data_IF_072134515654
#
_entry.id   IF_072134515654
#
_cell.length_a   1.000
_cell.length_b   1.000
_cell.length_c   1.000
_cell.angle_alpha   90.00
_cell.angle_beta   90.00
_cell.angle_gamma   90.00
#
_symmetry.space_group_name_H-M   'P 1'
#
loop_
_entity.id
_entity.type
_entity.pdbx_description
1 polymer ?
#
# COMPACT_ATOMS: atom_id res chain seq x y z
N UNK A 1 -13.08 8.23 50.79
CA UNK A 1 -12.43 8.11 52.13
C UNK A 1 -12.58 9.23 53.16
N UNK A 2 -13.50 10.03 52.81
CA UNK A 2 -13.85 11.38 53.86
C UNK A 2 -14.57 10.70 55.04
N UNK A 3 -15.65 10.19 54.10
CA UNK A 3 -16.77 9.53 55.22
C UNK A 3 -15.62 8.39 56.33
N UNK A 4 -15.03 7.89 56.37
CA UNK A 4 -14.41 6.91 57.36
C UNK A 4 -13.72 7.79 58.27
N UNK A 5 -13.06 8.83 57.68
CA UNK A 5 -12.36 9.64 58.35
C UNK A 5 -13.25 10.53 59.77
N UNK A 6 -14.25 10.77 59.04
CA UNK A 6 -15.66 11.76 60.05
C UNK A 6 -15.98 10.45 61.23
N UNK A 7 -15.74 9.20 61.03
CA UNK A 7 -16.54 8.14 62.45
C UNK A 7 -14.99 8.16 63.20
N UNK A 8 -13.77 9.01 62.55
CA UNK A 8 -12.70 8.78 63.96
C UNK A 8 -12.65 9.51 64.91
N UNK A 9 -12.69 9.58 66.28
CA UNK A 9 -12.03 10.66 67.20
C UNK A 9 -10.98 11.13 66.72
N UNK A 10 -11.09 12.43 66.93
CA UNK A 10 -9.57 13.25 67.03
C UNK A 10 -9.13 13.70 65.95
N UNK A 11 -9.69 13.56 64.63
CA UNK A 11 -9.15 13.73 63.52
C UNK A 11 -8.76 15.18 63.68
N UNK A 12 -7.83 16.02 63.11
CA UNK A 12 -7.77 17.22 62.84
C UNK A 12 -8.35 18.21 61.82
N UNK A 13 -9.01 18.86 61.92
CA UNK A 13 -9.78 20.04 61.00
C UNK A 13 -8.82 19.95 59.57
N UNK A 14 -7.89 20.45 59.69
CA UNK A 14 -7.35 20.54 58.22
C UNK A 14 -6.89 19.18 57.18
N UNK A 15 -7.63 17.80 58.34
CA UNK A 15 -6.83 16.85 57.74
C UNK A 15 -8.41 16.62 57.11
N UNK A 16 -9.36 16.64 57.37
CA UNK A 16 -10.71 16.82 57.34
C UNK A 16 -10.78 17.69 55.74
N UNK A 17 -10.55 18.70 56.02
CA UNK A 17 -10.47 19.98 54.68
C UNK A 17 -9.62 19.46 53.67
N UNK A 18 -8.40 18.77 53.99
CA UNK A 18 -7.58 18.55 52.73
C UNK A 18 -8.33 17.02 52.19
N UNK A 19 -8.79 16.52 53.02
CA UNK A 19 -9.67 15.10 52.69
C UNK A 19 -11.14 15.43 51.49
N UNK A 20 -11.38 16.37 52.24
CA UNK A 20 -12.62 16.52 51.14
C UNK A 20 -12.41 18.06 49.95
N UNK A 21 -11.18 18.69 49.93
CA UNK A 21 -10.76 19.04 48.50
C UNK A 21 -10.71 18.02 47.72
N UNK A 22 -11.56 18.02 46.77
CA UNK A 22 -12.23 16.86 45.55
C UNK A 22 -10.84 17.76 44.98
N UNK A 23 -10.09 16.45 44.73
CA UNK A 23 -8.71 16.66 43.96
C UNK A 23 -9.44 16.52 42.60
N UNK A 24 -8.79 17.65 41.46
CA UNK A 24 -9.73 17.90 39.97
C UNK A 24 -9.13 16.72 39.28
N UNK A 25 -10.89 16.41 38.68
CA UNK A 25 -11.13 15.25 38.53
C UNK A 25 -10.33 15.00 36.95
N UNK A 26 -9.70 14.79 36.95
CA UNK A 26 -9.18 14.65 35.57
C UNK A 26 -10.46 13.98 34.60
N UNK A 27 -11.33 15.28 33.94
CA UNK A 27 -12.31 14.63 33.31
C UNK A 27 -11.80 14.62 31.71
N UNK A 28 -11.98 13.51 30.66
CA UNK A 28 -11.86 13.53 29.48
C UNK A 28 -12.24 14.82 28.90
N UNK A 29 -11.41 15.63 27.94
CA UNK A 29 -11.20 17.07 27.51
C UNK A 29 -13.23 16.45 26.67
N UNK A 30 -13.56 17.55 26.63
CA UNK A 30 -14.90 17.45 25.74
C UNK A 30 -14.43 17.15 24.61
N UNK A 31 -14.87 16.01 24.01
CA UNK A 31 -15.16 16.20 22.49
C UNK A 31 -15.16 17.31 21.71
N UNK A 32 -14.56 17.94 20.76
CA UNK A 32 -15.30 19.23 19.89
C UNK A 32 -16.21 18.71 18.91
N UNK A 33 -17.13 19.41 18.77
CA UNK A 33 -18.57 19.05 17.94
C UNK A 33 -17.94 18.49 16.41
N UNK A 34 -18.17 17.41 16.02
CA UNK A 34 -17.62 16.90 14.34
C UNK A 34 -17.37 17.81 13.50
N UNK A 35 -16.51 19.01 13.17
CA UNK A 35 -16.14 19.52 12.10
C UNK A 35 -16.80 19.63 10.79
N UNK A 36 -16.77 20.51 10.46
CA UNK A 36 -18.39 20.61 9.52
C UNK A 36 -16.86 20.70 7.91
N UNK A 37 -16.16 20.72 8.43
CA UNK A 37 -14.82 21.08 7.12
C UNK A 37 -14.83 20.22 6.38
N UNK A 38 -14.37 20.30 4.50
CA UNK A 38 -13.85 19.57 3.48
C UNK A 38 -11.89 19.52 4.25
N UNK A 39 -11.36 18.23 4.35
CA UNK A 39 -11.43 17.07 4.01
C UNK A 39 -11.33 16.19 5.58
N UNK A 40 -12.40 15.75 5.74
CA UNK A 40 -12.84 14.39 6.41
C UNK A 40 -11.45 13.80 6.07
N UNK A 41 -10.70 13.17 6.85
CA UNK A 41 -9.30 12.21 7.38
C UNK A 41 -9.07 11.64 5.57
N UNK A 42 -8.19 12.27 4.61
CA UNK A 42 -7.50 11.75 3.77
C UNK A 42 -7.20 9.89 3.95
N UNK A 43 -7.24 9.22 2.73
CA UNK A 43 -6.86 7.59 3.27
C UNK A 43 -5.73 7.49 2.59
N UNK A 44 -4.81 6.54 2.91
CA UNK A 44 -3.83 6.67 1.55
C UNK A 44 -4.06 5.64 0.18
N UNK A 45 -5.62 5.60 0.31
CA UNK A 45 -6.02 4.11 -0.63
C UNK A 45 -6.44 5.46 -1.76
N UNK A 46 -6.59 4.46 -3.42
CA UNK A 46 -6.55 4.57 -4.51
C UNK A 46 -7.92 3.54 -4.96
N UNK A 47 -8.85 3.89 -5.81
CA UNK A 47 -9.72 3.20 -6.06
C UNK A 47 -8.85 2.62 -7.47
N UNK A 48 -9.08 1.71 -7.80
CA UNK A 48 -9.25 0.68 -8.75
C UNK A 48 -10.33 0.32 -9.79
N UNK A 49 -10.45 1.44 -10.82
CA UNK A 49 -11.38 1.38 -10.73
C UNK A 49 -12.21 0.21 -12.36
N UNK A 50 -10.66 -0.38 -13.15
CA UNK A 50 -10.44 -1.35 -13.91
C UNK A 50 -9.35 -1.94 -13.46
N UNK A 51 -9.71 -3.45 -13.84
CA UNK A 51 -7.96 -4.20 -13.51
C UNK A 51 -8.27 -5.66 -14.63
N UNK A 52 -7.52 -6.27 -14.92
CA UNK A 52 -7.63 -7.05 -15.48
C UNK A 52 -8.46 -8.40 -15.57
N UNK A 53 -10.06 -9.08 -15.94
CA UNK A 53 -10.47 -9.87 -15.30
C UNK A 53 -9.61 -10.82 -15.95
N UNK A 54 -8.74 -11.62 -16.77
CA UNK A 54 -8.42 -13.02 -17.56
C UNK A 54 -6.73 -12.56 -17.85
N UNK A 55 -6.37 -13.56 -17.43
CA UNK A 55 -4.67 -13.60 -17.60
C UNK A 55 -4.66 -15.50 -19.27
N UNK A 56 -3.46 -15.03 -19.36
CA UNK A 56 -2.80 -16.65 -20.30
C UNK A 56 -3.00 -17.65 -19.04
N UNK A 57 -3.45 -18.61 -19.00
CA UNK A 57 -2.90 -20.25 -18.29
C UNK A 57 -2.76 -20.84 -19.16
N UNK A 58 -1.15 -21.42 -19.07
CA UNK A 58 -0.29 -22.50 -19.51
C UNK A 58 -0.20 -23.73 -18.44
N UNK A 59 -1.33 -25.34 -19.11
CA UNK A 59 -0.53 -26.55 -18.63
C UNK A 59 0.62 -26.61 -18.91
N UNK A 60 1.53 -26.85 -17.92
CA UNK A 60 2.65 -28.01 -18.02
C UNK A 60 3.11 -28.13 -16.64
N UNK A 61 4.62 -28.57 -16.70
CA UNK A 61 4.72 -29.60 -15.81
C UNK A 61 6.11 -29.05 -14.73
N UNK A 62 6.09 -27.96 -15.12
CA UNK A 62 6.81 -26.36 -14.19
C UNK A 62 6.64 -27.11 -12.53
N UNK A 63 7.18 -26.86 -11.58
CA UNK A 63 7.21 -26.89 -10.31
C UNK A 63 6.29 -26.26 -9.74
N UNK A 64 6.94 -26.14 -8.20
CA UNK A 64 6.17 -24.96 -8.07
C UNK A 64 6.73 -23.65 -7.62
N UNK A 65 6.18 -22.26 -7.46
CA UNK A 65 6.43 -21.05 -7.67
C UNK A 65 8.22 -20.46 -7.97
N UNK A 66 9.11 -21.60 -7.26
CA UNK A 66 10.28 -21.21 -6.95
C UNK A 66 11.22 -21.96 -8.81
N UNK A 67 10.71 -22.93 -9.47
CA UNK A 67 10.78 -23.46 -10.50
C UNK A 67 10.22 -22.84 -11.35
N UNK A 68 9.12 -22.17 -11.02
CA UNK A 68 8.77 -21.33 -12.39
C UNK A 68 9.84 -19.64 -12.27
N UNK A 69 9.64 -19.27 -11.00
CA UNK A 69 10.80 -18.07 -11.52
C UNK A 69 12.28 -18.39 -11.69
N UNK A 70 12.62 -19.73 -11.93
CA UNK A 70 14.00 -20.03 -12.09
C UNK A 70 13.78 -20.24 -13.64
N UNK A 71 12.96 -20.63 -14.12
CA UNK A 71 12.45 -20.98 -15.17
C UNK A 71 12.33 -19.92 -16.39
N UNK A 72 11.83 -18.54 -15.59
CA UNK A 72 11.79 -17.57 -16.20
C UNK A 72 13.29 -16.69 -16.52
N UNK A 73 14.01 -16.33 -15.05
CA UNK A 73 15.28 -16.34 -15.60
C UNK A 73 16.27 -16.66 -15.84
N UNK A 74 16.20 -18.22 -16.29
CA UNK A 74 16.78 -18.53 -17.63
C UNK A 74 16.81 -18.52 -18.91
N UNK A 75 15.31 -17.82 -19.00
CA UNK A 75 15.06 -17.82 -20.29
C UNK A 75 15.31 -16.02 -20.80
N UNK A 76 15.68 -15.61 -19.56
CA UNK A 76 15.80 -14.43 -19.67
C UNK A 76 14.72 -12.94 -20.28
N UNK A 77 13.03 -14.08 -19.98
CA UNK A 77 11.69 -12.89 -20.27
C UNK A 77 11.57 -11.93 -19.61
N UNK A 78 12.45 -11.68 -18.07
CA UNK A 78 11.80 -10.63 -17.28
C UNK A 78 11.19 -9.37 -17.79
N UNK A 79 11.58 -9.08 -18.42
CA UNK A 79 10.88 -7.49 -19.07
C UNK A 79 9.54 -8.28 -20.37
N UNK A 80 9.58 -9.13 -20.45
CA UNK A 80 8.17 -9.54 -21.54
C UNK A 80 6.76 -10.28 -20.71
N UNK A 81 7.51 -11.19 -19.98
CA UNK A 81 6.58 -11.75 -19.01
C UNK A 81 6.65 -12.11 -17.46
N UNK A 82 5.37 -12.09 -16.92
CA UNK A 82 5.19 -12.46 -15.48
C UNK A 82 4.39 -13.28 -15.18
N UNK A 83 4.18 -14.03 -14.38
CA UNK A 83 3.87 -15.28 -14.24
C UNK A 83 3.94 -16.18 -12.71
N UNK A 84 2.65 -16.25 -12.41
CA UNK A 84 1.96 -17.00 -11.18
C UNK A 84 2.35 -18.41 -11.23
N UNK A 85 2.16 -19.37 -10.25
CA UNK A 85 1.87 -20.62 -10.26
C UNK A 85 0.26 -20.70 -9.51
N UNK A 86 -0.60 -21.17 -10.00
CA UNK A 86 -1.81 -21.49 -9.33
C UNK A 86 -2.11 -22.98 -9.13
N UNK A 87 -3.01 -23.89 -8.95
CA UNK A 87 -3.87 -25.03 -8.72
C UNK A 87 -4.07 -25.18 -10.48
N UNK A 88 -4.61 -24.52 -10.92
CA UNK A 88 -5.14 -24.72 -12.55
C UNK A 88 -3.99 -24.57 -13.50
N UNK A 89 -2.98 -24.09 -13.27
CA UNK A 89 -1.60 -24.14 -14.18
C UNK A 89 -0.72 -23.04 -13.85
N UNK A 90 0.05 -23.12 -15.02
CA UNK A 90 0.81 -21.46 -14.92
C UNK A 90 -0.04 -20.36 -15.55
N UNK A 91 -0.60 -19.31 -14.76
CA UNK A 91 -1.23 -18.02 -15.13
C UNK A 91 0.03 -16.84 -15.69
N UNK A 92 -0.38 -16.16 -16.41
CA UNK A 92 0.87 -15.09 -17.02
C UNK A 92 0.03 -13.57 -17.94
N UNK A 93 1.00 -12.71 -17.54
CA UNK A 93 0.59 -11.79 -18.69
C UNK A 93 1.84 -11.48 -19.09
N UNK A 94 1.97 -10.86 -20.61
CA UNK A 94 2.93 -10.85 -21.00
C UNK A 94 3.08 -11.13 -22.53
N UNK A 95 4.29 -11.67 -22.88
CA UNK A 95 4.27 -12.17 -24.50
C UNK A 95 3.80 -13.73 -24.38
N UNK A 96 3.08 -14.42 -25.44
CA UNK A 96 2.77 -15.39 -25.13
C UNK A 96 4.47 -16.27 -25.91
N UNK A 97 5.06 -15.58 -27.20
CA UNK A 97 6.07 -15.97 -27.50
C UNK A 97 7.75 -16.39 -26.43
N UNK A 98 7.57 -15.28 -25.56
CA UNK A 98 8.10 -15.36 -24.53
C UNK A 98 8.20 -16.52 -23.46
N UNK A 99 6.60 -16.79 -22.90
CA UNK A 99 6.14 -17.46 -22.21
C UNK A 99 6.45 -18.98 -22.96
N UNK A 100 6.01 -19.44 -24.18
CA UNK A 100 6.18 -20.94 -24.71
C UNK A 100 7.59 -21.02 -24.83
N UNK A 101 8.76 -20.06 -25.06
CA UNK A 101 10.17 -20.25 -25.03
C UNK A 101 10.55 -20.41 -23.55
N UNK A 102 10.25 -19.75 -22.64
CA UNK A 102 10.70 -19.95 -21.09
C UNK A 102 9.97 -21.36 -20.37
N UNK A 103 8.66 -22.52 -21.06
CA UNK A 103 8.29 -22.81 -20.02
C UNK A 103 8.41 -24.27 -21.11
N UNK A 104 9.33 -24.17 -22.63
CA UNK A 104 8.95 -25.60 -23.20
C UNK A 104 10.04 -26.36 -23.13
N UNK A 105 10.77 -26.46 -21.97
CA UNK A 105 11.48 -27.37 -21.20
C UNK A 105 10.82 -28.09 -20.57
N UNK A 106 9.12 -27.82 -19.61
CA UNK A 106 8.99 -28.24 -19.13
C UNK A 106 7.30 -28.92 -19.59
N UNK A 107 6.83 -29.20 -21.07
CA UNK A 107 6.07 -29.96 -21.49
C UNK A 107 5.30 -29.20 -21.53
N UNK A 108 4.49 -28.10 -22.50
CA UNK A 108 3.09 -27.42 -22.53
C UNK A 108 2.24 -28.57 -23.33
N UNK A 109 1.52 -29.19 -22.09
CA UNK A 109 -0.24 -29.52 -22.78
C UNK A 109 -0.86 -28.91 -23.25
N UNK A 110 -1.46 -27.82 -22.61
CA UNK A 110 -2.19 -26.94 -23.44
C UNK A 110 -2.43 -25.34 -23.18
N UNK A 111 -2.71 -24.18 -24.12
CA UNK A 111 -2.84 -22.77 -23.55
C UNK A 111 -4.11 -22.29 -23.68
N UNK A 112 -4.65 -21.86 -22.69
CA UNK A 112 -5.73 -21.15 -22.77
C UNK A 112 -6.25 -19.59 -22.49
N UNK A 113 -7.69 -19.27 -21.57
CA UNK A 113 -7.10 -18.13 -20.92
C UNK A 113 -8.15 -18.43 -19.85
N UNK A 114 -7.70 -17.78 -18.52
CA UNK A 114 -7.96 -18.32 -17.31
C UNK A 114 -8.61 -16.71 -16.85
N UNK A 115 -9.81 -16.99 -16.18
CA UNK A 115 -10.66 -15.92 -15.82
C UNK A 115 -10.21 -15.74 -14.14
N UNK A 116 -10.07 -14.13 -14.09
CA UNK A 116 -9.50 -14.30 -12.67
C UNK A 116 -10.42 -13.29 -11.66
N UNK A 117 -11.31 -14.56 -11.07
CA UNK A 117 -12.59 -14.37 -10.24
C UNK A 117 -12.08 -13.30 -9.12
N UNK A 118 -13.15 -12.54 -8.73
CA UNK A 118 -12.79 -11.58 -7.59
C UNK A 118 -12.40 -12.07 -6.30
N UNK A 119 -12.89 -13.43 -5.54
CA UNK A 119 -12.64 -13.81 -4.46
C UNK A 119 -11.37 -14.36 -4.23
N UNK A 120 -10.68 -14.24 -5.29
CA UNK A 120 -9.29 -15.17 -5.59
C UNK A 120 -8.84 -13.72 -4.89
N UNK A 121 -9.28 -12.97 -5.11
CA UNK A 121 -8.70 -11.06 -4.77
C UNK A 121 -8.70 -10.86 -3.05
N UNK A 122 -9.43 -11.40 -2.53
CA UNK A 122 -9.92 -11.16 -0.75
C UNK A 122 -8.54 -11.68 -0.23
N UNK A 123 -8.17 -12.68 -0.62
CA UNK A 123 -6.54 -13.28 0.21
C UNK A 123 -5.23 -13.47 -0.90
N UNK A 124 -4.25 -13.94 -0.27
CA UNK A 124 -3.19 -14.20 -0.49
C UNK A 124 -2.81 -15.28 -1.96
N UNK A 125 -3.48 -15.13 -3.09
CA UNK A 125 -3.92 -16.09 -4.08
C UNK A 125 -2.53 -15.89 -4.89
N UNK A 126 -2.32 -16.75 -6.24
CA UNK A 126 -1.65 -16.78 -7.07
C UNK A 126 -2.12 -15.44 -8.11
N UNK A 127 -3.52 -15.27 -8.11
CA UNK A 127 -3.89 -14.37 -9.08
C UNK A 127 -3.99 -13.08 -8.64
N UNK A 128 -3.82 -12.78 -7.01
CA UNK A 128 -3.87 -11.68 -6.39
C UNK A 128 -2.19 -11.40 -6.51
N UNK A 129 -1.30 -12.10 -6.14
CA UNK A 129 0.32 -11.53 -6.31
C UNK A 129 0.45 -11.46 -7.90
N UNK A 130 0.09 -12.01 -9.02
CA UNK A 130 0.07 -11.68 -10.12
C UNK A 130 -0.18 -10.11 -10.53
N UNK A 131 -1.59 -9.93 -10.05
CA UNK A 131 -2.13 -8.44 -10.27
C UNK A 131 -1.41 -7.51 -9.68
N UNK A 132 -0.62 -8.20 -8.35
CA UNK A 132 0.02 -6.60 -7.40
C UNK A 132 1.69 -6.77 -8.04
N UNK A 133 2.13 -7.96 -8.75
CA UNK A 133 3.18 -7.50 -9.54
C UNK A 133 3.07 -6.70 -11.13
N UNK A 134 2.14 -7.12 -11.69
CA UNK A 134 1.44 -6.62 -12.55
C UNK A 134 1.39 -4.93 -12.59
N UNK A 135 0.78 -4.39 -11.75
CA UNK A 135 0.54 -3.12 -11.04
C UNK A 135 1.32 -2.15 -10.78
N UNK A 136 2.28 -2.93 -9.98
CA UNK A 136 3.76 -2.55 -9.79
C UNK A 136 4.67 -2.64 -10.99
N UNK A 137 4.57 -2.97 -11.50
CA UNK A 137 5.21 -2.99 -12.79
C UNK A 137 4.94 -1.75 -13.54
N UNK A 138 3.40 -1.29 -13.59
CA UNK A 138 2.86 -0.62 -14.88
C UNK A 138 2.42 0.59 -14.24
N UNK A 139 2.76 0.59 -13.19
CA UNK A 139 3.15 2.17 -12.05
C UNK A 139 4.59 2.74 -12.18
N UNK A 140 5.28 1.70 -12.31
CA UNK A 140 7.09 1.86 -12.25
C UNK A 140 7.34 2.50 -13.35
N UNK A 141 6.30 1.79 -15.10
CA UNK A 141 7.11 2.10 -16.29
C UNK A 141 7.35 3.51 -16.63
N UNK A 142 8.39 3.53 -17.12
CA UNK A 142 8.94 4.92 -17.54
C UNK A 142 8.86 6.45 -16.35
N UNK A 143 9.27 5.73 -15.46
CA UNK A 143 9.24 6.47 -14.37
C UNK A 143 11.04 6.42 -13.66
N UNK A 144 11.42 7.04 -12.74
CA UNK A 144 13.15 6.69 -12.47
C UNK A 144 13.21 6.06 -11.27
N UNK A 145 12.19 5.16 -11.34
CA UNK A 145 11.77 4.01 -9.54
C UNK A 145 12.39 2.76 -10.42
N UNK A 146 12.74 1.64 -9.26
CA UNK A 146 13.41 0.50 -9.20
C UNK A 146 11.78 -0.03 -8.35
N UNK A 147 11.56 -1.11 -8.81
CA UNK A 147 10.74 -2.33 -8.15
C UNK A 147 11.24 -3.23 -7.63
N UNK A 148 10.78 -3.84 -6.01
CA UNK A 148 10.95 -4.77 -5.41
C UNK A 148 9.97 -5.55 -4.60
N UNK A 149 9.56 -6.48 -5.07
CA UNK A 149 8.81 -7.28 -4.12
C UNK A 149 9.32 -7.88 -2.51
N UNK A 150 8.28 -7.15 -1.56
CA UNK A 150 8.43 -7.74 -0.12
C UNK A 150 7.81 -9.01 0.30
N UNK A 151 8.35 -9.60 1.07
CA UNK A 151 7.94 -11.56 1.50
C UNK A 151 6.46 -11.47 2.08
N UNK A 152 5.94 -10.09 2.47
CA UNK A 152 4.46 -10.40 2.80
C UNK A 152 3.56 -9.68 1.80
N UNK A 153 4.24 -10.16 0.87
CA UNK A 153 2.76 -9.51 -0.66
C UNK A 153 2.80 -7.93 -1.31
N UNK A 154 3.57 -7.21 0.19
CA UNK A 154 3.63 -5.92 -0.93
C UNK A 154 4.29 -5.74 -1.66
N UNK A 155 4.48 -4.38 -2.29
CA UNK A 155 5.45 -4.51 -3.56
C UNK A 155 6.08 -3.06 -3.35
N UNK A 156 7.74 -2.71 -3.38
CA UNK A 156 8.31 -1.26 -3.18
C UNK A 156 8.37 -0.49 -4.36
N UNK A 157 8.46 0.25 -4.86
CA UNK A 157 8.58 1.37 -5.68
C UNK A 157 9.41 2.19 -5.12
N UNK A 158 10.89 2.13 -5.19
CA UNK A 158 11.81 3.04 -4.56
C UNK A 158 12.53 4.30 -5.96
N UNK A 159 13.11 5.24 -5.43
CA UNK A 159 13.71 6.23 -6.45
C UNK A 159 14.74 5.62 -6.94
N UNK A 160 15.29 5.38 -7.58
CA UNK A 160 16.31 4.94 -9.08
C UNK A 160 17.54 6.08 -8.51
N UNK A 161 18.54 5.77 -7.17
CA UNK A 161 19.66 6.32 -7.03
C UNK A 161 20.40 7.22 -8.20
N UNK A 162 20.67 6.56 -9.52
CA UNK A 162 20.58 7.27 -10.99
C UNK A 162 20.09 8.49 -11.43
N UNK A 163 18.95 8.11 -11.24
CA UNK A 163 17.77 8.92 -11.94
C UNK A 163 17.13 10.03 -10.91
N UNK A 164 17.76 10.36 -9.58
CA UNK A 164 17.26 11.17 -8.55
C UNK A 164 17.04 12.62 -8.69
N UNK A 165 17.34 12.85 -9.99
CA UNK A 165 17.48 14.67 -10.30
C UNK A 165 16.86 14.57 -11.45
N UNK A 166 15.50 13.88 -11.81
CA UNK A 166 14.68 13.38 -12.69
C UNK A 166 13.64 14.58 -12.38
N UNK A 167 13.18 15.49 -13.25
CA UNK A 167 11.96 16.33 -13.16
C UNK A 167 10.85 15.77 -12.86
N UNK A 168 10.39 14.35 -13.09
CA UNK A 168 9.12 13.23 -12.30
C UNK A 168 9.34 13.08 -10.93
N UNK A 169 10.55 13.41 -10.16
CA UNK A 169 10.95 13.35 -8.90
C UNK A 169 10.74 14.91 -7.88
N UNK A 170 10.37 15.95 -8.57
CA UNK A 170 10.47 17.14 -7.90
C UNK A 170 9.66 17.31 -6.96
N UNK A 171 8.23 17.28 -6.71
CA UNK A 171 7.59 16.68 -5.88
C UNK A 171 7.73 16.10 -4.43
N UNK A 172 8.43 14.86 -4.97
CA UNK A 172 9.03 13.84 -3.66
C UNK A 172 10.05 15.07 -3.30
N UNK A 173 11.27 15.72 -3.80
CA UNK A 173 12.32 16.15 -3.41
C UNK A 173 11.90 17.39 -2.66
N UNK A 174 10.66 18.24 -2.87
CA UNK A 174 10.66 19.26 -2.14
C UNK A 174 9.53 19.19 -0.92
N UNK A 175 8.77 17.65 -0.26
CA UNK A 175 8.70 17.17 0.61
C UNK A 175 9.30 16.69 1.37
N UNK A 176 10.26 16.13 1.19
CA UNK A 176 11.71 16.07 2.33
C UNK A 176 13.38 16.10 1.92
N UNK A 177 13.32 16.94 1.22
CA UNK A 177 14.86 17.38 0.84
C UNK A 177 15.68 16.24 -0.10
N UNK A 178 16.26 15.42 0.90
CA UNK A 178 16.85 14.48 -0.25
C UNK A 178 15.87 13.21 -0.58
N UNK A 179 16.36 12.55 -1.87
CA UNK A 179 15.99 11.12 -2.23
C UNK A 179 16.30 10.41 -2.19
N UNK A 180 17.92 10.38 -1.66
CA UNK A 180 18.51 9.19 -1.68
C UNK A 180 19.69 9.36 -0.81
N UNK A 181 20.28 8.63 -0.28
CA UNK A 181 21.90 8.15 0.29
C UNK A 181 22.67 7.53 1.03
N UNK A 182 23.77 7.37 1.61
CA UNK A 182 24.56 6.48 1.66
C UNK A 182 24.31 5.92 3.90
N UNK A 183 23.83 5.03 4.48
CA UNK A 183 23.88 4.99 5.68
C UNK A 183 25.72 4.40 6.20
N UNK A 184 25.72 4.54 7.68
CA UNK A 184 27.15 4.62 8.48
C UNK A 184 27.50 3.05 7.91
N UNK A 185 26.73 2.39 8.18
CA UNK A 185 27.07 0.71 7.37
C UNK A 185 27.50 0.55 5.90
N UNK A 186 27.62 1.91 5.48
CA UNK A 186 27.23 1.76 3.71
C UNK A 186 26.16 1.21 2.58
N UNK A 187 25.50 0.62 3.38
CA UNK A 187 24.05 0.34 2.66
C UNK A 187 23.82 1.90 2.33
N UNK A 188 23.00 1.34 0.89
CA UNK A 188 21.83 2.62 0.08
C UNK A 188 20.92 2.72 0.98
N UNK A 189 20.16 4.16 1.25
CA UNK A 189 18.64 4.13 1.40
C UNK A 189 17.91 4.81 0.42
N UNK A 190 16.53 4.96 0.09
CA UNK A 190 15.77 6.11 -0.74
C UNK A 190 14.81 5.90 -0.12
N UNK A 191 14.18 7.33 -0.29
CA UNK A 191 12.39 7.45 -0.47
C UNK A 191 11.79 6.58 -1.70
N UNK A 192 10.67 5.47 -0.77
CA UNK A 192 10.11 4.94 -1.73
C UNK A 192 8.51 4.69 -1.18
N UNK A 193 7.82 3.99 -1.74
CA UNK A 193 6.21 3.84 -1.16
C UNK A 193 6.07 2.48 -1.91
N UNK A 194 5.85 1.59 -0.84
CA UNK A 194 5.12 0.44 -0.37
C UNK A 194 3.57 0.15 -1.41
N UNK A 195 3.59 -0.86 -2.34
CA UNK A 195 2.16 -0.59 -2.85
C UNK A 195 1.68 -1.99 -2.08
N UNK A 196 0.57 -1.94 -1.58
CA UNK A 196 -0.48 -3.09 -1.25
C UNK A 196 -1.59 -2.93 -2.16
N UNK A 197 -2.54 -4.16 -2.78
CA UNK A 197 -3.70 -4.21 -3.12
C UNK A 197 -4.34 -4.96 -2.22
N UNK A 198 -5.30 -4.47 -2.60
CA UNK A 198 -6.61 -4.75 -1.13
C UNK A 198 -8.01 -4.97 -1.59
N UNK A 199 -8.71 -6.19 -1.45
CA UNK A 199 -10.34 -6.32 -1.95
C UNK A 199 -10.72 -5.75 -0.84
N UNK A 200 -11.64 -4.61 -0.27
CA UNK A 200 -12.78 -4.60 0.54
C UNK A 200 -13.45 -3.86 -0.01
N UNK A 201 -15.11 -3.55 0.29
CA UNK A 201 -16.12 -2.69 0.13
C UNK A 201 -16.68 -3.14 -1.38
N UNK A 202 -16.18 -4.50 -1.63
CA UNK A 202 -16.79 -4.99 -3.27
C UNK A 202 -15.56 -4.30 -4.28
N UNK A 203 -14.50 -3.58 -3.64
CA UNK A 203 -13.60 -3.17 -4.83
C UNK A 203 -12.30 -3.34 -4.09
N UNK A 204 -11.70 -3.09 -5.53
CA UNK A 204 -9.72 -3.18 -5.17
C UNK A 204 -9.61 -2.04 -5.40
N UNK A 205 -8.57 -1.84 -4.25
CA UNK A 205 -7.83 -1.04 -3.65
C UNK A 205 -6.61 -0.63 -3.67
N UNK A 206 -6.15 0.09 -4.43
CA UNK A 206 -4.07 0.06 -4.41
C UNK A 206 -3.76 1.02 -3.08
N UNK A 207 -3.50 0.43 -1.95
CA UNK A 207 -2.76 1.17 -0.90
C UNK A 207 -0.86 1.75 -0.91
N UNK A 208 -1.16 2.74 -0.69
CA UNK A 208 0.37 3.48 -0.69
C UNK A 208 0.87 4.00 0.53
N UNK A 209 2.02 3.52 0.74
CA UNK A 209 3.12 4.06 2.39
C UNK A 209 3.86 4.35 1.60
N UNK A 210 4.08 5.90 2.15
CA UNK A 210 5.54 6.73 1.73
C UNK A 210 6.44 6.03 2.82
N UNK A 211 7.80 5.13 2.69
CA UNK A 211 8.48 4.48 3.33
C UNK A 211 9.71 4.79 2.89
N UNK A 212 11.00 4.88 4.15
CA UNK A 212 12.31 5.12 3.64
C UNK A 212 12.64 3.34 3.44
N UNK A 213 13.20 3.17 2.02
CA UNK A 213 13.76 1.60 1.73
C UNK A 213 14.89 1.88 1.98
N UNK A 214 15.76 0.42 2.45
CA UNK A 214 17.35 0.43 2.82
C UNK A 214 17.50 -0.77 1.82
N UNK A 215 18.45 -0.74 0.91
CA UNK A 215 19.46 -1.79 0.55
C UNK A 215 19.42 -2.96 1.61
N UNK A 216 19.89 -3.96 1.07
CA UNK A 216 20.22 -5.33 1.92
C UNK A 216 21.35 -5.03 2.75
N UNK A 217 21.52 -4.54 4.12
CA UNK A 217 22.90 -4.38 4.60
C UNK A 217 23.13 -6.25 4.72
N UNK A 218 23.87 -5.94 5.91
CA UNK A 218 24.43 -6.91 6.61
C UNK A 218 23.15 -7.61 7.98
N UNK A 219 22.50 -8.77 8.18
CA UNK A 219 21.67 -9.37 8.86
C UNK A 219 22.39 -9.37 10.38
N UNK A 220 21.98 -9.29 11.40
CA UNK A 220 21.47 -8.28 12.09
C UNK A 220 21.23 -6.95 11.26
N UNK A 221 20.41 -6.14 11.25
CA UNK A 221 20.67 -4.78 10.45
C UNK A 221 21.34 -3.49 11.23
N UNK A 222 22.51 -2.54 11.69
CA UNK A 222 22.77 -1.84 12.35
C UNK A 222 22.23 -1.11 12.85
N UNK A 223 22.48 -0.93 14.53
CA UNK A 223 21.61 0.07 15.18
C UNK A 223 20.97 1.55 14.64
N UNK A 224 22.31 1.95 14.23
CA UNK A 224 22.38 3.10 13.43
C UNK A 224 21.77 3.49 12.20
N UNK A 225 21.58 2.68 11.69
CA UNK A 225 20.92 2.49 10.28
C UNK A 225 19.05 2.65 10.25
N UNK A 226 18.67 1.43 11.88
CA UNK A 226 17.45 1.59 12.17
C UNK A 226 17.15 3.50 12.81
N UNK A 227 18.02 3.45 13.75
CA UNK A 227 16.98 4.60 13.95
C UNK A 227 17.55 5.64 13.07
N UNK A 228 18.01 6.14 12.17
CA UNK A 228 18.34 6.88 10.64
C UNK A 228 17.10 6.89 10.41
N UNK A 229 16.14 5.39 9.85
CA UNK A 229 14.52 5.50 9.47
C UNK A 229 13.93 5.79 10.31
N UNK A 230 14.19 6.11 11.38
CA UNK A 230 13.38 6.35 12.52
C UNK A 230 13.39 7.56 12.78
N UNK A 231 14.06 8.32 12.36
CA UNK A 231 14.04 9.29 13.05
C UNK A 231 13.78 10.63 11.63
N UNK A 232 13.83 9.69 10.58
CA UNK A 232 13.64 10.43 9.19
C UNK A 232 11.99 10.45 9.32
N UNK A 233 11.26 9.47 9.89
CA UNK A 233 9.90 9.41 9.98
C UNK A 233 9.70 10.04 10.64
N UNK A 234 10.24 10.47 12.28
CA UNK A 234 9.73 10.99 13.02
C UNK A 234 8.56 12.15 13.02
N UNK A 235 9.32 13.16 12.06
CA UNK A 235 9.42 14.86 11.67
C UNK A 235 7.74 14.48 10.60
N UNK A 236 7.40 13.31 9.88
CA UNK A 236 6.47 13.30 9.21
C UNK A 236 4.76 13.33 9.67
N UNK A 237 4.65 14.02 10.21
CA UNK A 237 3.58 14.71 10.88
C UNK A 237 2.43 14.34 9.89
N UNK A 238 0.92 14.81 10.42
CA UNK A 238 0.21 14.68 9.26
C UNK A 238 -0.25 15.91 8.11
N UNK A 239 0.32 16.56 8.11
CA UNK A 239 0.92 17.67 7.15
C UNK A 239 2.03 17.25 5.88
N UNK A 240 2.95 16.64 6.48
CA UNK A 240 4.24 16.47 5.69
C UNK A 240 4.08 14.91 5.27
N UNK A 241 2.91 13.87 5.95
CA UNK A 241 2.79 12.66 5.58
C UNK A 241 1.91 12.66 4.27
N UNK A 242 0.62 14.15 4.42
CA UNK A 242 -0.45 13.81 3.21
C UNK A 242 0.47 14.78 2.79
N UNK A 243 1.09 15.89 2.08
CA UNK A 243 2.20 16.47 1.28
C UNK A 243 3.11 15.06 0.22
N UNK A 244 3.81 14.61 1.04
CA UNK A 244 3.94 13.27 0.58
C UNK A 244 3.54 12.70 0.08
N UNK A 245 2.45 12.16 0.48
CA UNK A 245 1.18 11.11 -0.33
C UNK A 245 1.22 11.69 -1.36
N UNK A 246 0.57 12.94 -1.94
CA UNK A 246 0.25 13.84 -2.83
C UNK A 246 1.21 13.20 -3.95
N UNK A 247 2.16 13.66 -3.22
CA UNK A 247 3.90 13.78 -3.83
C UNK A 247 3.84 12.37 -5.21
N UNK A 248 3.70 11.05 -4.23
CA UNK A 248 3.78 9.83 -4.38
C UNK A 248 2.72 9.94 -5.47
N UNK A 249 1.45 10.16 -5.10
CA UNK A 249 0.51 9.77 -6.04
C UNK A 249 0.58 10.37 -7.70
N UNK A 250 1.19 11.89 -7.23
CA UNK A 250 1.79 12.45 -9.11
C UNK A 250 2.72 12.13 -9.40
N UNK A 251 3.62 11.25 -8.70
CA UNK A 251 5.04 10.84 -9.45
C UNK A 251 3.85 9.17 -10.40
N UNK A 252 3.16 8.57 -9.44
CA UNK A 252 2.97 7.11 -9.97
C UNK A 252 1.72 7.45 -11.04
N UNK A 253 1.00 8.31 -10.41
CA UNK A 253 -0.51 8.57 -11.51
C UNK A 253 -0.48 9.98 -12.48
N UNK A 254 0.71 10.77 -12.38
CA UNK A 254 0.77 12.17 -13.00
C UNK A 254 -0.50 13.14 -12.77
N UNK A 255 -0.30 14.53 -13.34
CA UNK A 255 -1.04 15.31 -12.62
C UNK A 255 -2.28 15.42 -13.35
N UNK A 256 -3.03 14.34 -13.44
CA UNK A 256 -3.50 14.15 -14.15
C UNK A 256 -5.25 14.10 -13.09
N UNK A 257 -6.57 15.06 -13.42
CA UNK A 257 -7.47 15.45 -13.03
C UNK A 257 -8.33 14.07 -13.24
N UNK A 258 -8.60 13.21 -13.18
CA UNK A 258 -9.41 11.79 -13.17
C UNK A 258 -8.72 10.62 -13.36
N UNK A 259 -9.26 9.35 -14.36
CA UNK A 259 -9.33 8.39 -14.29
C UNK A 259 -8.13 8.16 -15.26
N UNK A 260 -6.91 7.22 -14.86
CA UNK A 260 -5.56 7.60 -15.64
C UNK A 260 -5.42 5.67 -15.94
N UNK A 261 -5.08 5.22 -17.44
CA UNK A 261 -4.78 3.55 -17.54
C UNK A 261 -3.19 3.84 -17.20
N UNK A 262 -2.82 2.22 -16.85
CA UNK A 262 -1.95 1.95 -17.08
C UNK A 262 -1.76 0.33 -17.85
N UNK A 263 -0.17 0.16 -18.23
CA UNK A 263 -0.58 -1.25 -18.79
C UNK A 263 0.75 -1.67 -18.40
N UNK A 264 1.05 -2.93 -17.85
CA UNK A 264 2.36 -3.39 -17.54
C UNK A 264 3.58 -3.79 -18.62
N UNK A 265 2.74 -3.90 -20.06
CA UNK A 265 3.99 -3.80 -20.54
C UNK A 265 4.29 -3.16 -21.86
N UNK A 266 2.71 -2.40 -22.07
CA UNK A 266 2.42 -1.31 -22.98
C UNK A 266 2.33 -1.99 -24.65
N UNK A 267 1.99 -2.88 -24.59
CA UNK A 267 1.46 -3.75 -26.00
C UNK A 267 2.59 -4.62 -26.03
N UNK A 268 1.67 -6.13 -25.91
CA UNK A 268 2.47 -7.31 -26.18
C UNK A 268 1.74 -8.47 -27.28
N UNK A 269 2.31 -9.44 -27.58
CA UNK A 269 1.74 -9.92 -28.62
C UNK A 269 0.88 -11.41 -27.57
N UNK A 270 0.81 -11.42 -26.56
CA UNK A 270 -0.07 -12.15 -25.73
C UNK A 270 -0.83 -11.41 -24.72
N UNK A 271 -1.07 -11.31 -23.97
CA UNK A 271 -2.37 -10.75 -23.07
C UNK A 271 -1.67 -10.28 -21.95
N UNK A 272 -1.76 -8.47 -22.01
CA UNK A 272 -1.03 -7.24 -21.33
C UNK A 272 -2.17 -7.56 -20.18
N UNK A 273 -1.86 -6.98 -18.29
CA UNK A 273 -2.59 -6.44 -17.63
C UNK A 273 -2.61 -4.75 -17.85
N UNK A 274 -3.93 -4.39 -17.58
CA UNK A 274 -3.79 -3.00 -18.17
C UNK A 274 -5.07 -2.72 -16.67
N UNK A 275 -4.84 -1.46 -16.08
CA UNK A 275 -5.91 -1.19 -14.83
C UNK A 275 -6.24 0.38 -15.20
N UNK A 276 -7.09 0.58 -14.68
CA UNK A 276 -7.75 1.76 -14.61
C UNK A 276 -7.99 2.85 -13.20
N UNK A 277 -6.84 3.62 -12.77
CA UNK A 277 -7.15 4.13 -11.57
C UNK A 277 -7.33 5.50 -11.10
N UNK A 278 -8.17 6.11 -10.21
CA UNK A 278 -8.98 7.47 -9.94
C UNK A 278 -7.76 7.60 -9.34
N UNK A 279 -7.05 9.14 -9.44
CA UNK A 279 -6.28 9.96 -8.69
C UNK A 279 -6.72 10.65 -8.03
N UNK A 280 -7.31 10.35 -7.52
CA UNK A 280 -8.09 10.85 -6.26
C UNK A 280 -8.29 9.63 -4.90
N UNK A 281 -7.80 9.67 -3.63
CA UNK A 281 -7.55 9.28 -2.69
C UNK A 281 -9.02 9.01 -2.13
N UNK A 282 -9.12 8.12 -1.53
CA UNK A 282 -10.52 8.05 -0.63
C UNK A 282 -10.00 9.03 0.72
N UNK A 283 -11.72 9.47 0.90
CA UNK A 283 -11.40 9.98 2.64
C UNK A 283 -12.60 9.19 3.08
N UNK A 284 -12.48 9.86 4.54
CA UNK A 284 -13.45 8.86 5.55
C UNK A 284 -14.19 10.05 6.03
N UNK A 285 -15.19 10.27 6.50
CA UNK A 285 -16.16 11.14 6.24
C UNK A 285 -16.74 10.47 8.23
N UNK A 286 -17.44 11.05 9.39
CA UNK A 286 -17.89 10.94 10.32
C UNK A 286 -19.57 10.44 9.53
N UNK A 287 -20.11 9.36 9.27
CA UNK A 287 -21.46 9.05 9.25
C UNK A 287 -22.39 9.72 9.98
N UNK A 288 -23.62 10.88 9.50
CA UNK A 288 -24.10 10.84 10.62
C UNK A 288 -24.89 9.66 11.14
N UNK A 289 -25.19 10.00 12.40
CA UNK A 289 -25.86 8.65 13.23
C UNK A 289 -26.97 8.85 12.56
N UNK A 290 -27.97 7.99 11.67
CA UNK A 290 -29.18 7.71 11.86
C UNK A 290 -29.50 8.01 13.07
N UNK A 291 -30.64 8.81 13.24
CA UNK A 291 -31.32 9.19 14.04
C UNK A 291 -32.56 8.10 13.33
N UNK A 292 -32.96 6.82 13.51
CA UNK A 292 -34.06 6.19 13.48
C UNK A 292 -35.07 7.35 13.94
N UNK A 293 -35.63 8.43 13.15
CA UNK A 293 -37.11 8.81 13.22
C UNK A 293 -38.12 8.17 13.77
N UNK A 294 -38.75 7.39 14.60
CA UNK A 294 -39.70 6.94 15.09
C UNK A 294 -40.35 8.22 15.48
N UNK A 295 -41.20 8.18 14.33
CA UNK A 295 -42.03 9.78 14.61
C UNK A 295 -43.62 8.90 14.41
N UNK A 296 -44.09 9.06 15.30
CA UNK A 296 -45.50 8.85 15.70
C UNK A 296 -46.52 8.97 14.54
N UNK A 297 -47.06 8.12 14.01
CA UNK A 297 -48.38 8.30 13.72
C UNK A 297 -50.00 8.29 14.79
N UNK A 298 -50.16 9.57 15.18
CA UNK A 298 -51.22 9.49 15.60
C UNK A 298 -51.90 10.73 14.96
N UNK A 299 -53.21 11.16 14.87
CA UNK A 299 -53.91 11.71 14.28
C UNK A 299 -54.36 12.35 12.50
N UNK A 300 -54.80 11.73 12.13
CA UNK A 300 -56.46 12.50 11.48
C UNK A 300 -57.35 11.40 10.22
#
# INVERSE_FOLDING_TARGET
MADVLRQTPDVPYELLDHAERQAPRVSDAPIPAPGTGWPAIRTNAITIIEWPSSARRIECEVGGSAALRKALAHAGVHEEVIAARTRAGVIAFGSDDALRRALSPYEIKRASIHAIEMERLAYESGEHGLLAEALALALARDRPLFVRHRRNGGWILGVDPRQQNSANLLAIKAAVGQLCGRLPSGAQWTEAVELRLDWRLDRLWLLLDPIVWMSRSQAPRPAADVEFVRARRAERFNPQADTLLAAWIEVLLGDQQGPARFSTFGGVDGIDAAFVLDATSAYSRRGAVAMSAMADSEVA
#
